data_IF_888352152084
#
_entry.id   IF_888352152084
#
_cell.length_a   1.000
_cell.length_b   1.000
_cell.length_c   1.000
_cell.angle_alpha   90.00
_cell.angle_beta   90.00
_cell.angle_gamma   90.00
#
_symmetry.space_group_name_H-M   'P 1'
#
loop_
_entity.id
_entity.type
_entity.pdbx_description
1 polymer ?
#
# COMPACT_ATOMS: atom_id res chain seq x y z
N UNK A 1 3.82 13.60 -8.07
CA UNK A 1 4.48 14.36 -6.82
C UNK A 1 3.84 15.64 -5.65
N UNK A 2 2.79 15.65 -5.74
CA UNK A 2 2.15 15.98 -4.23
C UNK A 2 2.33 15.09 -3.21
N UNK A 3 2.10 13.49 -2.77
CA UNK A 3 2.53 12.97 -2.06
C UNK A 3 3.61 12.87 -1.44
N UNK A 4 4.85 12.95 -2.35
CA UNK A 4 6.44 13.33 -1.73
C UNK A 4 6.39 14.26 -1.07
N UNK A 5 5.85 15.22 -1.22
CA UNK A 5 6.06 16.75 -0.94
C UNK A 5 5.44 16.14 0.71
N UNK A 6 4.02 16.08 1.01
CA UNK A 6 3.53 15.93 2.21
C UNK A 6 4.43 14.66 3.14
N UNK A 7 5.13 13.66 2.83
CA UNK A 7 5.77 12.58 3.67
C UNK A 7 7.49 13.29 3.52
N UNK A 8 7.95 13.80 2.74
CA UNK A 8 8.71 14.86 3.39
C UNK A 8 8.90 16.02 4.43
N UNK A 9 7.61 16.50 4.39
CA UNK A 9 7.18 17.52 5.54
C UNK A 9 7.50 16.64 7.21
N UNK A 10 6.68 15.52 6.92
CA UNK A 10 6.65 14.79 8.45
C UNK A 10 7.99 14.36 8.90
N UNK A 11 9.24 14.00 8.07
CA UNK A 11 9.93 13.65 8.78
C UNK A 11 10.88 14.21 9.55
N UNK A 12 11.06 15.67 9.41
CA UNK A 12 11.56 16.15 11.32
C UNK A 12 10.95 15.89 12.50
N UNK A 13 9.43 15.44 12.49
CA UNK A 13 8.71 14.58 13.84
C UNK A 13 8.52 13.35 13.64
N UNK A 14 8.04 12.65 12.70
CA UNK A 14 7.58 11.56 12.48
C UNK A 14 8.80 10.53 11.75
N UNK A 15 8.52 9.44 12.43
CA UNK A 15 9.52 8.03 11.40
C UNK A 15 8.48 7.36 10.56
N UNK A 16 9.02 7.55 9.50
CA UNK A 16 8.16 6.85 8.88
C UNK A 16 8.81 5.49 8.26
N UNK A 17 7.87 4.31 8.78
CA UNK A 17 7.78 2.80 8.59
C UNK A 17 7.08 2.59 7.15
N UNK A 18 7.78 2.61 6.14
CA UNK A 18 7.09 1.53 4.76
C UNK A 18 6.96 0.23 5.42
N UNK A 19 5.67 0.15 5.07
CA UNK A 19 4.86 -1.23 4.96
C UNK A 19 5.69 -2.31 4.30
N UNK A 20 6.21 -3.29 4.43
CA UNK A 20 7.19 -4.44 4.00
C UNK A 20 6.23 -4.84 2.53
N UNK A 21 6.67 -5.20 1.65
CA UNK A 21 6.46 -5.45 0.48
C UNK A 21 7.31 -6.59 -0.36
N UNK A 22 7.23 -7.55 -0.77
CA UNK A 22 7.55 -9.03 -1.08
C UNK A 22 7.25 -9.22 -2.38
N UNK A 23 8.34 -9.88 -3.50
CA UNK A 23 8.14 -9.41 -4.64
C UNK A 23 8.24 -10.79 -5.11
N UNK A 24 7.91 -11.77 -6.06
CA UNK A 24 7.15 -13.58 -6.01
C UNK A 24 8.18 -14.09 -5.80
N UNK A 25 9.66 -13.67 -5.55
CA UNK A 25 11.04 -14.93 -4.58
C UNK A 25 10.69 -14.41 -3.33
N UNK A 26 9.56 -13.77 -3.14
CA UNK A 26 9.73 -13.49 -1.65
C UNK A 26 10.95 -12.54 -0.77
N UNK A 27 11.55 -11.95 -2.03
CA UNK A 27 12.74 -10.41 -1.89
C UNK A 27 12.18 -9.55 -1.45
N UNK A 28 12.22 -8.63 -0.26
CA UNK A 28 11.82 -7.21 0.06
C UNK A 28 11.97 -6.32 -0.86
N UNK A 29 11.30 -5.74 -1.28
CA UNK A 29 10.92 -4.73 -2.12
C UNK A 29 11.19 -3.36 -1.54
N UNK A 30 12.24 -2.58 -2.25
CA UNK A 30 12.60 -1.34 -1.71
C UNK A 30 11.23 0.04 -1.63
N UNK A 31 10.90 1.24 -0.82
CA UNK A 31 10.33 1.80 -0.91
C UNK A 31 10.37 2.21 -2.23
N UNK A 32 10.94 2.54 -2.64
CA UNK A 32 11.56 3.52 -3.96
C UNK A 32 11.18 2.79 -5.13
N UNK A 33 10.73 1.72 -5.29
CA UNK A 33 10.07 0.72 -6.12
C UNK A 33 9.02 0.41 -5.73
N UNK A 34 8.45 0.91 -4.82
CA UNK A 34 6.66 0.35 -4.74
C UNK A 34 6.10 0.85 -5.86
N UNK A 35 6.16 1.60 -6.71
CA UNK A 35 4.94 2.24 -7.83
C UNK A 35 5.34 1.37 -8.87
N UNK A 36 6.39 1.19 -9.08
CA UNK A 36 6.75 0.25 -10.42
C UNK A 36 6.45 -0.97 -10.34
N UNK A 37 6.59 -1.84 -8.98
CA UNK A 37 6.70 -3.16 -8.61
C UNK A 37 5.11 -3.69 -7.92
N UNK A 38 4.06 -3.24 -7.18
CA UNK A 38 3.16 -3.39 -6.74
C UNK A 38 1.88 -2.54 -8.17
N UNK A 39 2.09 -1.28 -9.04
CA UNK A 39 1.11 -0.86 -9.91
C UNK A 39 0.82 -2.06 -10.88
N UNK A 40 -0.47 -2.20 -10.87
CA UNK A 40 -1.26 -3.37 -11.81
C UNK A 40 -0.56 -4.62 -11.68
N UNK A 41 0.09 -5.11 -10.38
CA UNK A 41 0.48 -6.04 -10.01
C UNK A 41 -0.96 -7.10 -8.94
N UNK A 42 -0.93 -7.95 -9.07
CA UNK A 42 -1.75 -9.43 -8.06
C UNK A 42 -1.05 -9.18 -7.20
N UNK A 43 -1.76 -9.00 -5.84
CA UNK A 43 -0.96 -9.17 -4.47
C UNK A 43 -2.04 -9.90 -3.62
N UNK A 44 -1.04 -10.42 -2.37
CA UNK A 44 -1.38 -10.87 -1.32
C UNK A 44 -1.67 -9.66 -0.36
N UNK A 45 -2.70 -9.45 0.44
CA UNK A 45 -2.66 -8.61 1.83
C UNK A 45 -2.46 -9.09 3.15
N UNK A 46 -1.77 -8.98 3.83
CA UNK A 46 -1.65 -9.42 4.79
C UNK A 46 -2.46 -8.14 5.64
N UNK A 47 -3.51 -8.42 6.86
CA UNK A 47 -3.29 -7.14 7.68
C UNK A 47 -4.63 -7.94 9.13
N UNK A 48 -5.09 -7.01 9.76
CA UNK A 48 -5.61 -7.03 10.82
C UNK A 48 -6.92 -6.64 10.44
N UNK A 49 -7.98 -6.78 11.18
CA UNK A 49 -9.12 -5.71 10.64
C UNK A 49 -9.40 -6.18 12.94
N UNK A 50 -10.09 -4.61 12.89
CA UNK A 50 -9.76 -4.21 14.49
C UNK A 50 -11.42 -2.90 13.92
N UNK A 51 -12.60 -3.46 14.82
CA UNK A 51 -13.83 -2.72 15.28
C UNK A 51 -13.73 -2.29 16.49
N UNK A 52 -14.70 -0.93 16.59
CA UNK A 52 -15.03 -0.33 17.57
C UNK A 52 -16.73 0.15 17.42
N UNK A 53 -17.37 -0.02 18.17
CA UNK A 53 -18.56 0.11 18.54
C UNK A 53 -18.40 1.93 19.29
N UNK A 54 -18.64 2.96 18.44
CA UNK A 54 -18.90 4.02 19.36
C UNK A 54 -20.09 4.25 19.68
N UNK A 55 -20.52 3.72 20.72
CA UNK A 55 -21.94 3.59 21.50
C UNK A 55 -22.80 4.91 21.26
N UNK A 56 -21.99 6.07 21.99
CA UNK A 56 -22.58 7.33 22.17
C UNK A 56 -23.05 8.09 20.71
N UNK A 57 -21.90 7.41 19.81
CA UNK A 57 -22.40 8.14 18.36
C UNK A 57 -23.27 7.09 17.28
N UNK A 58 -23.69 6.16 17.83
CA UNK A 58 -24.49 5.18 17.40
C UNK A 58 -23.77 4.52 15.70
N UNK A 59 -21.83 4.68 15.82
CA UNK A 59 -21.42 4.17 14.22
C UNK A 59 -20.21 2.98 14.84
N UNK A 60 -20.42 2.20 13.88
CA UNK A 60 -19.06 1.26 14.10
C UNK A 60 -18.07 1.81 13.26
N UNK A 61 -17.05 1.73 13.92
CA UNK A 61 -15.26 2.21 13.23
C UNK A 61 -14.82 0.62 12.64
N UNK A 62 -14.40 0.29 11.76
CA UNK A 62 -13.70 -0.51 11.23
C UNK A 62 -11.94 -0.10 10.48
N UNK A 63 -11.19 -0.73 10.81
CA UNK A 63 -9.72 -0.14 10.79
C UNK A 63 -9.02 -1.32 10.62
N UNK A 64 -8.94 -1.53 9.06
CA UNK A 64 -7.80 -2.63 8.66
C UNK A 64 -6.12 -2.28 8.62
N UNK A 65 -5.54 -2.94 9.21
CA UNK A 65 -3.79 -2.30 9.61
C UNK A 65 -3.27 -3.79 8.86
N UNK A 66 -3.01 -2.98 7.77
CA UNK A 66 -2.04 -3.60 6.34
C UNK A 66 -0.49 -4.19 7.48
N UNK A 67 -0.28 -5.39 7.38
CA UNK A 67 1.33 -5.82 7.64
C UNK A 67 2.10 -5.80 6.86
N UNK A 68 1.73 -6.81 6.06
CA UNK A 68 2.52 -7.11 4.43
C UNK A 68 2.21 -7.13 3.55
N UNK A 69 2.31 -6.67 1.87
CA UNK A 69 1.87 -7.46 0.91
C UNK A 69 2.94 -8.25 -0.01
N UNK A 70 2.44 -9.32 -0.37
CA UNK A 70 3.42 -10.33 -1.08
C UNK A 70 2.79 -10.00 -2.89
N UNK A 71 3.63 -10.18 -4.03
CA UNK A 71 3.49 -9.84 -5.54
C UNK A 71 3.28 -11.25 -5.51
N UNK A 72 2.25 -11.90 -6.35
CA UNK A 72 1.54 -12.67 -6.62
C UNK A 72 2.22 -13.10 -8.26
N UNK A 73 1.38 -11.85 -8.90
CA UNK A 73 1.48 -12.26 -9.92
C UNK A 73 2.26 -10.51 -10.38
N UNK A 74 3.14 -10.53 -11.21
CA UNK A 74 4.08 -9.17 -11.63
C UNK A 74 3.23 -8.29 -12.62
N UNK A 75 3.59 -6.61 -12.38
CA UNK A 75 2.57 -6.07 -12.98
C UNK A 75 3.09 -6.42 -14.36
N UNK A 76 1.81 -6.65 -15.18
CA UNK A 76 1.31 -6.90 -16.48
C UNK A 76 1.72 -5.09 -16.93
N UNK A 77 2.27 -4.71 -18.01
CA UNK A 77 2.96 -3.47 -18.88
C UNK A 77 1.51 -3.37 -19.32
N UNK A 78 1.46 -1.94 -19.90
CA UNK A 78 0.18 -1.05 -19.98
C UNK A 78 -0.37 -1.93 -20.81
N UNK A 79 -2.22 -2.67 -20.83
CA UNK A 79 -2.88 -2.96 -21.93
C UNK A 79 -2.58 -2.46 -22.74
N UNK A 80 -3.17 -2.67 -24.14
CA UNK A 80 -3.18 -1.91 -25.45
C UNK A 80 -3.89 -0.79 -25.45
N UNK A 81 -5.40 -0.70 -24.65
CA UNK A 81 -6.46 -0.45 -24.50
C UNK A 81 -6.11 1.87 -24.11
N UNK A 82 -4.56 1.74 -23.50
CA UNK A 82 -4.81 3.02 -23.48
C UNK A 82 -3.54 3.70 -24.36
N UNK A 83 -3.87 3.04 -25.37
CA UNK A 83 -2.94 3.94 -26.51
C UNK A 83 -3.70 5.15 -27.79
N UNK A 84 -4.54 5.17 -27.13
CA UNK A 84 -5.99 5.83 -27.50
C UNK A 84 -6.89 6.76 -26.90
N UNK A 85 -6.06 8.21 -26.23
CA UNK A 85 -6.75 8.97 -25.81
C UNK A 85 -5.92 9.88 -25.76
#
# INVERSE_FOLDING_TARGET
QRERVGLMAMTPTHHILPIPAYDVAGDLIRPSAYHCSLQHAIVEVHFTLSHWAIVKAKCDVYRGEIQMICVLVPPTGPSPIDRKR
#
